data_IF_344497781989
#
_entry.id   IF_344497781989
#
_cell.length_a   1.000
_cell.length_b   1.000
_cell.length_c   1.000
_cell.angle_alpha   90.00
_cell.angle_beta   90.00
_cell.angle_gamma   90.00
#
_symmetry.space_group_name_H-M   'P 1'
#
loop_
_entity.id
_entity.type
_entity.pdbx_description
1 polymer ?
#
# COMPACT_ATOMS: atom_id res chain seq x y z
N UNK A 1 -21.60 -18.42 26.47
CA UNK A 1 -22.06 -18.75 28.49
C UNK A 1 -21.38 -18.47 28.70
N UNK A 2 -21.56 -17.61 29.93
CA UNK A 2 -20.95 -18.03 31.49
C UNK A 2 -19.16 -18.35 31.39
N UNK A 3 -18.53 -17.28 31.19
CA UNK A 3 -17.08 -17.40 31.42
C UNK A 3 -16.38 -18.62 30.66
N UNK A 4 -16.90 -18.91 29.13
CA UNK A 4 -16.09 -19.36 28.32
C UNK A 4 -14.87 -18.67 27.33
N UNK A 5 -13.61 -19.43 27.31
CA UNK A 5 -12.66 -18.40 27.01
C UNK A 5 -12.00 -19.17 25.63
N UNK A 6 -11.82 -18.92 24.42
CA UNK A 6 -11.33 -19.02 23.66
C UNK A 6 -9.76 -19.12 23.41
N UNK A 7 -9.06 -20.17 22.90
CA UNK A 7 -7.79 -20.56 22.39
C UNK A 7 -7.72 -20.71 21.02
N UNK A 8 -6.69 -19.88 20.35
CA UNK A 8 -6.67 -20.34 18.71
C UNK A 8 -4.96 -20.59 19.49
N UNK A 9 -4.52 -21.43 18.41
CA UNK A 9 -2.87 -21.84 17.89
C UNK A 9 -2.58 -22.03 16.37
N UNK A 10 -2.29 -20.67 15.92
CA UNK A 10 -1.90 -21.10 14.49
C UNK A 10 -0.39 -20.86 14.01
N UNK A 11 -0.14 -21.25 13.21
CA UNK A 11 1.44 -20.54 12.71
C UNK A 11 0.67 -19.31 11.82
N UNK A 12 1.68 -18.58 12.24
CA UNK A 12 1.54 -17.15 11.32
C UNK A 12 2.12 -17.56 9.69
N UNK A 13 1.50 -17.01 9.01
CA UNK A 13 1.95 -17.29 7.46
C UNK A 13 1.52 -15.72 6.69
N UNK A 14 0.90 -15.02 7.25
CA UNK A 14 0.20 -13.65 6.36
C UNK A 14 -0.12 -12.86 7.46
N UNK A 15 0.06 -11.31 7.28
CA UNK A 15 -0.97 -10.18 8.02
C UNK A 15 -1.70 -10.68 8.13
N UNK A 16 -2.19 -10.73 7.46
CA UNK A 16 -4.24 -11.05 7.24
C UNK A 16 -4.93 -12.44 7.27
N UNK A 17 -3.57 -13.32 8.12
CA UNK A 17 -4.57 -14.84 8.39
C UNK A 17 -5.42 -14.49 9.48
N UNK A 18 -5.88 -15.50 10.30
CA UNK A 18 -6.94 -15.74 11.29
C UNK A 18 -6.84 -15.04 12.15
N UNK A 19 -5.22 -15.13 12.90
CA UNK A 19 -5.07 -13.93 13.55
C UNK A 19 -4.54 -12.98 13.61
N UNK A 20 -4.64 -12.42 12.14
CA UNK A 20 -4.48 -11.02 12.30
C UNK A 20 -5.35 -10.17 11.72
N UNK A 21 -6.28 -11.35 11.48
CA UNK A 21 -8.05 -10.24 11.34
C UNK A 21 -8.88 -10.49 12.63
N UNK A 22 -8.48 -11.23 13.72
CA UNK A 22 -8.49 -10.80 14.81
C UNK A 22 -8.12 -9.92 15.38
N UNK A 23 -7.02 -9.82 15.70
CA UNK A 23 -6.69 -8.71 16.30
C UNK A 23 -6.64 -6.91 15.44
N UNK A 24 -6.86 -7.01 14.39
CA UNK A 24 -7.68 -5.91 13.58
C UNK A 24 -8.83 -5.70 14.18
N UNK A 25 -9.84 -6.86 14.11
CA UNK A 25 -11.26 -6.30 14.65
C UNK A 25 -11.42 -6.30 15.96
N UNK A 26 -11.19 -6.98 16.91
CA UNK A 26 -10.92 -6.94 18.27
C UNK A 26 -9.79 -7.09 19.53
N UNK A 27 -8.56 -6.44 18.59
CA UNK A 27 -7.02 -5.61 19.14
C UNK A 27 -6.71 -6.78 20.33
N UNK A 28 -5.55 -6.09 21.07
CA UNK A 28 -5.00 -6.80 21.72
C UNK A 28 -5.54 -6.26 23.30
N UNK A 29 -5.41 -7.31 24.06
CA UNK A 29 -5.67 -7.29 25.78
C UNK A 29 -5.46 -6.13 26.23
N UNK A 30 -5.62 -5.27 26.83
CA UNK A 30 -5.32 -4.02 27.54
C UNK A 30 -6.31 -3.61 28.52
N UNK A 31 -5.67 -2.62 29.49
CA UNK A 31 -6.90 -2.15 30.79
C UNK A 31 -8.02 -1.30 29.69
N UNK A 32 -7.43 -0.80 28.87
CA UNK A 32 -8.60 0.02 28.36
C UNK A 32 -9.20 -1.17 26.79
N UNK A 33 -9.09 -2.59 26.92
CA UNK A 33 -9.66 -3.41 25.48
C UNK A 33 -9.23 -4.74 26.47
N UNK A 34 -10.63 -4.56 27.18
CA UNK A 34 -10.50 -6.00 28.71
C UNK A 34 -10.80 -7.35 27.84
N UNK A 35 -11.57 -6.90 26.34
CA UNK A 35 -12.27 -7.84 25.63
C UNK A 35 -11.27 -8.69 24.44
N UNK A 36 -9.76 -7.77 24.42
CA UNK A 36 -9.06 -8.07 23.53
C UNK A 36 -8.10 -9.51 23.70
N UNK A 37 -7.68 -10.10 22.43
CA UNK A 37 -6.50 -11.04 22.38
C UNK A 37 -5.33 -10.81 23.25
N UNK A 38 -5.45 -11.67 24.57
CA UNK A 38 -4.41 -11.99 25.07
C UNK A 38 -3.24 -12.86 24.01
N UNK A 39 -2.08 -12.56 23.50
CA UNK A 39 -1.07 -12.71 22.49
C UNK A 39 -0.14 -13.18 23.38
N UNK A 40 0.07 -14.94 22.57
CA UNK A 40 1.35 -15.64 23.38
C UNK A 40 2.60 -15.21 22.32
N UNK A 41 3.72 -14.72 22.26
CA UNK A 41 4.51 -15.00 21.00
C UNK A 41 5.80 -15.41 21.11
N UNK A 42 6.16 -16.75 20.85
CA UNK A 42 7.34 -16.98 20.71
C UNK A 42 8.41 -17.28 20.27
N UNK A 43 9.29 -16.30 19.74
CA UNK A 43 10.67 -16.25 18.73
C UNK A 43 11.50 -17.23 18.59
N UNK A 44 11.82 -17.88 17.32
CA UNK A 44 12.21 -18.95 16.87
C UNK A 44 13.95 -18.70 17.06
N UNK A 45 14.49 -17.09 16.97
CA UNK A 45 15.54 -16.74 17.39
C UNK A 45 15.11 -15.32 18.30
N UNK A 46 15.47 -15.15 19.55
CA UNK A 46 15.15 -14.00 20.40
C UNK A 46 15.47 -13.01 19.72
N UNK A 47 15.06 -11.81 19.72
CA UNK A 47 15.44 -10.59 19.03
C UNK A 47 15.39 -9.75 20.03
N UNK A 48 14.73 -9.73 21.17
CA UNK A 48 13.78 -8.71 22.71
C UNK A 48 14.89 -8.68 23.53
N UNK A 49 14.89 -7.97 24.69
CA UNK A 49 15.50 -8.27 26.06
C UNK A 49 14.63 -9.91 26.84
N UNK A 50 15.09 -10.63 27.62
CA UNK A 50 14.39 -11.58 28.36
C UNK A 50 13.52 -10.89 29.35
N UNK A 51 12.60 -11.67 28.95
CA UNK A 51 11.18 -11.28 30.09
C UNK A 51 10.11 -12.50 30.48
N UNK A 52 9.23 -12.45 31.19
CA UNK A 52 8.73 -13.14 32.46
C UNK A 52 8.28 -14.46 31.29
N UNK A 53 7.56 -14.48 30.03
CA UNK A 53 7.24 -14.92 29.52
C UNK A 53 8.23 -16.02 28.70
N UNK A 54 9.13 -15.65 28.18
CA UNK A 54 10.45 -16.06 27.51
C UNK A 54 11.90 -14.96 28.12
N UNK A 55 12.36 -16.37 29.15
CA UNK A 55 13.70 -15.60 29.72
C UNK A 55 14.78 -15.87 28.66
N UNK A 56 14.77 -16.60 27.38
CA UNK A 56 15.67 -16.82 26.83
C UNK A 56 17.02 -15.23 26.50
N UNK A 57 17.87 -15.03 26.13
CA UNK A 57 18.74 -13.81 25.82
C UNK A 57 18.37 -14.16 24.36
N UNK A 58 19.10 -12.87 23.48
CA UNK A 58 19.01 -12.53 22.68
C UNK A 58 19.49 -13.10 21.92
N UNK A 59 19.63 -13.79 20.59
CA UNK A 59 19.99 -14.36 19.54
C UNK A 59 19.86 -16.17 20.06
N UNK A 60 19.13 -16.22 21.38
CA UNK A 60 18.85 -17.89 21.55
C UNK A 60 17.92 -18.27 20.31
N UNK A 61 18.16 -20.20 19.92
CA UNK A 61 17.14 -20.51 19.94
C UNK A 61 15.70 -20.91 20.73
N UNK A 62 14.55 -21.43 20.31
CA UNK A 62 13.64 -21.19 20.64
C UNK A 62 14.01 -22.88 21.64
N UNK A 63 14.14 -23.34 20.27
CA UNK A 63 14.21 -24.87 20.55
C UNK A 63 15.19 -25.84 20.57
N UNK A 64 16.54 -25.50 20.34
CA UNK A 64 17.75 -25.87 19.89
C UNK A 64 17.54 -27.53 19.59
N UNK A 65 17.22 -28.09 20.30
CA UNK A 65 17.71 -29.55 20.37
C UNK A 65 16.65 -29.67 18.31
N UNK A 66 15.61 -29.25 18.70
CA UNK A 66 14.90 -29.73 17.01
C UNK A 66 15.20 -28.67 15.87
N UNK A 67 15.33 -27.36 15.99
CA UNK A 67 15.83 -26.28 15.53
C UNK A 67 17.05 -25.19 16.07
N UNK A 68 18.33 -26.12 15.73
CA UNK A 68 19.30 -25.62 16.10
C UNK A 68 19.48 -23.59 15.41
N UNK A 69 20.36 -23.32 15.88
CA UNK A 69 20.41 -21.78 15.78
C UNK A 69 21.08 -21.61 14.30
N UNK A 70 22.36 -22.92 14.03
CA UNK A 70 23.06 -22.50 12.24
C UNK A 70 21.63 -22.61 11.28
N UNK A 71 20.46 -23.57 11.56
CA UNK A 71 19.77 -24.09 11.00
C UNK A 71 18.60 -22.78 10.69
N UNK A 72 18.33 -22.38 11.99
CA UNK A 72 17.41 -20.95 11.81
C UNK A 72 17.74 -19.88 10.85
N UNK A 73 19.23 -19.70 11.13
CA UNK A 73 20.14 -19.06 10.49
C UNK A 73 20.23 -19.04 9.12
N UNK A 74 20.24 -20.42 8.27
CA UNK A 74 20.42 -20.95 7.41
C UNK A 74 18.95 -20.36 6.50
N UNK A 75 17.70 -20.98 7.41
CA UNK A 75 16.25 -20.25 6.40
C UNK A 75 15.86 -19.17 6.62
N UNK A 76 16.56 -18.04 7.68
CA UNK A 76 16.42 -16.86 7.43
C UNK A 76 17.29 -16.20 6.47
N UNK A 77 18.37 -16.92 5.95
CA UNK A 77 19.07 -16.33 4.98
C UNK A 77 18.31 -16.82 3.69
N UNK A 78 17.90 -18.22 3.14
CA UNK A 78 17.36 -18.65 2.01
C UNK A 78 16.05 -18.34 2.07
N UNK A 79 15.35 -18.44 3.32
CA UNK A 79 14.06 -17.70 3.05
C UNK A 79 13.35 -16.45 4.30
N UNK A 80 14.09 -15.41 4.11
CA UNK A 80 13.72 -14.33 4.70
C UNK A 80 12.11 -13.93 5.30
N UNK A 81 11.33 -14.24 4.13
CA UNK A 81 9.79 -14.13 4.55
C UNK A 81 8.68 -15.27 5.49
N UNK A 82 9.65 -16.45 4.97
CA UNK A 82 9.24 -17.87 5.65
C UNK A 82 9.65 -18.05 6.83
N UNK A 83 11.16 -17.13 7.33
CA UNK A 83 11.51 -17.21 8.60
C UNK A 83 10.69 -16.07 9.26
N UNK A 84 10.77 -14.97 9.17
CA UNK A 84 9.34 -14.06 9.73
C UNK A 84 8.17 -14.42 10.26
N UNK A 85 7.52 -15.31 9.17
CA UNK A 85 6.32 -15.41 9.30
C UNK A 85 6.28 -16.63 9.99
N UNK A 86 7.03 -17.72 10.16
CA UNK A 86 6.82 -19.42 10.51
C UNK A 86 7.96 -19.50 12.09
N UNK A 87 8.84 -19.05 12.03
CA UNK A 87 9.65 -18.71 12.76
C UNK A 87 9.61 -18.15 13.67
N UNK A 88 9.84 -16.22 13.48
CA UNK A 88 9.48 -15.73 14.40
C UNK A 88 7.78 -15.17 14.59
N UNK A 89 6.99 -15.76 14.29
CA UNK A 89 5.34 -15.01 14.22
C UNK A 89 5.27 -13.80 13.88
N UNK A 90 5.90 -13.27 12.93
CA UNK A 90 6.19 -11.96 12.67
C UNK A 90 6.33 -12.24 11.05
N UNK A 91 4.82 -12.31 10.71
CA UNK A 91 4.76 -11.94 8.87
C UNK A 91 4.46 -10.75 8.68
N UNK A 92 5.60 -10.12 8.20
CA UNK A 92 6.18 -9.04 7.19
C UNK A 92 7.21 -9.05 6.53
N UNK A 93 7.00 -8.15 5.14
CA UNK A 93 8.35 -8.24 4.39
C UNK A 93 9.33 -7.97 4.84
N UNK A 94 10.57 -9.10 4.34
CA UNK A 94 11.98 -8.87 4.97
C UNK A 94 12.42 -7.81 4.15
N UNK A 95 13.11 -6.58 4.74
CA UNK A 95 14.12 -5.81 4.02
C UNK A 95 14.93 -6.34 3.34
N UNK A 96 15.18 -7.31 2.98
CA UNK A 96 16.41 -8.00 2.45
C UNK A 96 15.63 -8.85 1.14
N UNK A 97 14.50 -8.63 1.03
CA UNK A 97 13.27 -9.10 0.14
C UNK A 97 12.77 -7.85 -0.68
N UNK A 98 12.98 -6.66 -0.46
CA UNK A 98 12.32 -5.36 -0.84
C UNK A 98 13.33 -5.19 -2.17
N UNK A 99 12.44 -5.36 -3.42
CA UNK A 99 12.99 -4.75 -4.57
C UNK A 99 13.61 -3.21 -4.62
N UNK A 100 13.05 -2.72 -3.92
CA UNK A 100 13.48 -1.22 -3.28
C UNK A 100 13.66 -1.14 -1.87
N UNK A 101 14.63 -1.49 -1.54
CA UNK A 101 15.44 -1.39 -0.07
C UNK A 101 15.23 0.22 0.30
N UNK A 102 16.29 0.92 -0.42
CA UNK A 102 16.46 2.20 -0.42
C UNK A 102 15.50 3.03 -0.20
N UNK A 103 14.35 3.55 -0.15
CA UNK A 103 13.69 4.52 0.06
C UNK A 103 13.00 5.47 1.63
N UNK A 104 12.84 6.61 1.61
CA UNK A 104 11.87 7.06 2.60
C UNK A 104 10.90 7.67 2.06
N UNK A 105 9.27 8.08 3.23
CA UNK A 105 8.40 8.67 2.81
C UNK A 105 9.01 9.86 2.90
N UNK A 106 8.53 11.35 2.38
CA UNK A 106 9.11 12.65 2.37
C UNK A 106 7.37 12.86 2.47
N UNK A 107 6.93 14.01 3.42
CA UNK A 107 5.53 14.85 3.67
C UNK A 107 5.76 15.30 2.22
N UNK A 108 6.34 16.00 1.44
CA UNK A 108 6.21 17.16 0.15
C UNK A 108 7.51 16.37 -0.81
N UNK A 109 7.06 16.81 -1.99
CA UNK A 109 8.25 16.78 -3.14
C UNK A 109 9.32 17.80 -2.50
N UNK A 110 10.15 17.47 -2.89
CA UNK A 110 11.64 18.19 -2.89
C UNK A 110 11.62 19.78 -3.37
N UNK A 111 11.79 20.29 -2.66
CA UNK A 111 12.12 22.09 -3.51
C UNK A 111 12.77 21.67 -5.00
N UNK A 112 13.89 20.90 -4.77
CA UNK A 112 14.59 20.99 -6.23
C UNK A 112 14.14 20.36 -7.48
N UNK A 113 13.24 18.95 -7.00
CA UNK A 113 12.80 18.27 -7.98
C UNK A 113 11.41 19.45 -8.40
N UNK A 114 10.41 20.30 -7.92
CA UNK A 114 9.87 21.26 -8.14
C UNK A 114 9.26 21.73 -9.44
N UNK A 115 10.77 22.27 -10.04
CA UNK A 115 11.13 23.01 -11.10
C UNK A 115 11.26 21.93 -12.17
N UNK A 116 11.11 20.73 -11.93
CA UNK A 116 11.46 19.31 -13.14
C UNK A 116 9.78 19.10 -13.82
N UNK A 117 9.87 19.18 -15.09
CA UNK A 117 8.21 18.44 -15.65
C UNK A 117 8.17 16.94 -14.92
N UNK A 118 7.55 16.98 -14.40
CA UNK A 118 7.03 15.48 -13.99
C UNK A 118 6.88 14.88 -15.24
N UNK A 119 6.84 13.29 -14.98
CA UNK A 119 6.02 12.42 -15.86
C UNK A 119 5.25 11.63 -15.10
N UNK A 120 4.02 11.16 -15.65
CA UNK A 120 2.79 10.47 -14.92
C UNK A 120 2.55 8.83 -15.06
N UNK A 121 2.84 7.97 -14.10
CA UNK A 121 2.67 6.76 -14.67
C UNK A 121 1.24 6.05 -14.55
N UNK A 122 0.32 5.26 -15.08
CA UNK A 122 -1.08 5.00 -14.66
C UNK A 122 -1.00 3.33 -14.85
N UNK A 123 -1.62 2.88 -13.43
CA UNK A 123 -1.65 1.42 -14.12
C UNK A 123 -3.35 1.47 -13.58
N UNK A 124 -3.98 0.35 -14.55
CA UNK A 124 -5.69 0.44 -14.56
C UNK A 124 -6.06 -0.85 -13.58
N UNK A 125 -7.15 -0.47 -12.70
CA UNK A 125 -7.57 -1.18 -11.92
C UNK A 125 -8.73 -0.61 -12.06
N UNK A 126 -9.73 -1.60 -11.58
CA UNK A 126 -11.52 -1.76 -11.23
C UNK A 126 -11.73 -2.61 -9.85
N UNK A 127 -11.99 -3.72 -9.96
CA UNK A 127 -12.07 -4.41 -8.58
C UNK A 127 -11.77 -5.19 -7.80
N UNK A 128 -10.84 -5.70 -8.14
CA UNK A 128 -10.04 -6.42 -7.40
C UNK A 128 -8.99 -5.62 -7.15
N UNK A 129 -7.92 -5.05 -7.78
CA UNK A 129 -7.07 -4.32 -7.86
C UNK A 129 -7.51 -2.77 -8.10
N UNK A 130 -6.88 -1.99 -7.47
CA UNK A 130 -7.11 -0.28 -7.70
C UNK A 130 -6.61 0.43 -8.46
N UNK A 131 -7.11 1.19 -9.31
CA UNK A 131 -6.23 2.64 -10.15
C UNK A 131 -5.06 3.27 -9.63
N UNK A 132 -4.48 3.14 -10.33
CA UNK A 132 -2.79 3.63 -9.22
C UNK A 132 -2.31 4.63 -10.15
N UNK A 133 -2.90 5.90 -9.85
CA UNK A 133 -2.07 7.42 -10.49
C UNK A 133 -0.77 7.85 -10.17
N UNK A 134 0.81 7.76 -10.35
CA UNK A 134 1.76 8.44 -9.86
C UNK A 134 2.33 9.72 -10.43
N UNK A 135 2.67 10.55 -9.76
CA UNK A 135 3.59 11.89 -10.70
C UNK A 135 4.73 11.65 -10.22
N UNK A 136 5.82 11.29 -11.42
CA UNK A 136 6.97 11.28 -11.09
C UNK A 136 7.95 12.12 -11.65
N UNK A 137 8.82 12.85 -10.66
CA UNK A 137 9.98 13.92 -10.75
C UNK A 137 11.31 12.86 -10.38
N UNK A 138 11.57 13.46 -12.12
CA UNK A 138 13.15 12.72 -11.95
C UNK A 138 13.70 13.93 -12.13
N UNK A 139 15.60 14.23 -11.32
CA UNK A 139 16.26 14.84 -11.43
C UNK A 139 17.68 14.00 -11.52
N UNK A 140 18.64 13.69 -12.26
CA UNK A 140 19.97 12.99 -12.56
C UNK A 140 19.70 11.74 -11.86
N UNK A 141 20.18 11.48 -10.21
CA UNK A 141 20.15 9.85 -10.13
C UNK A 141 18.65 10.03 -8.60
N UNK A 142 18.01 10.65 -8.85
CA UNK A 142 16.68 10.94 -7.68
C UNK A 142 15.14 10.65 -8.60
N UNK A 143 15.01 10.02 -7.75
CA UNK A 143 13.12 10.24 -8.28
C UNK A 143 12.78 10.29 -6.77
N UNK A 144 11.21 10.92 -7.30
CA UNK A 144 10.64 11.41 -6.70
C UNK A 144 8.94 11.07 -6.69
N UNK A 145 7.92 9.80 -5.90
CA UNK A 145 7.22 9.64 -6.74
C UNK A 145 6.07 10.32 -5.19
N UNK A 146 4.93 10.85 -6.07
CA UNK A 146 3.84 11.59 -5.76
C UNK A 146 2.57 10.88 -6.09
N UNK A 147 2.12 10.09 -4.43
CA UNK A 147 0.48 9.14 -5.68
C UNK A 147 -0.39 10.09 -5.27
N UNK A 148 -0.54 10.14 -6.53
CA UNK A 148 -2.33 10.93 -6.23
C UNK A 148 -3.51 10.18 -6.78
N UNK A 149 -3.41 9.04 -7.09
CA UNK A 149 -4.95 8.38 -7.36
C UNK A 149 -4.20 6.69 -6.82
N UNK A 150 -5.16 6.47 -5.42
CA UNK A 150 -5.02 5.06 -5.34
C UNK A 150 -6.47 4.44 -4.80
N UNK A 151 -7.65 4.08 -5.77
CA UNK A 151 -8.47 3.54 -4.98
C UNK A 151 -9.03 2.45 -6.33
N UNK A 152 -10.18 2.06 -5.79
CA UNK A 152 -10.88 1.07 -6.77
C UNK A 152 -12.28 1.38 -7.10
N UNK A 153 -13.40 0.71 -8.14
CA UNK A 153 -14.39 1.23 -8.29
C UNK A 153 -14.37 2.46 -9.32
N UNK A 154 -13.18 3.22 -9.74
CA UNK A 154 -13.28 4.62 -10.41
C UNK A 154 -13.57 4.36 -12.00
N UNK A 155 -14.68 4.57 -12.40
CA UNK A 155 -14.93 4.71 -13.68
C UNK A 155 -14.06 5.74 -14.34
N UNK A 156 -13.78 5.88 -15.84
CA UNK A 156 -12.93 6.47 -16.86
C UNK A 156 -13.01 7.74 -16.71
N UNK A 157 -14.66 8.54 -15.92
CA UNK A 157 -14.86 9.95 -16.04
C UNK A 157 -14.07 10.14 -14.58
N UNK A 158 -14.27 9.34 -13.51
CA UNK A 158 -13.59 9.84 -12.49
C UNK A 158 -12.14 9.67 -12.37
N UNK A 159 -11.27 8.89 -13.40
CA UNK A 159 -10.43 9.00 -13.06
C UNK A 159 -9.96 10.19 -13.55
N UNK A 160 -10.79 11.10 -14.52
CA UNK A 160 -10.69 12.32 -14.99
C UNK A 160 -10.71 13.36 -13.91
N UNK A 161 -11.32 13.20 -12.96
CA UNK A 161 -12.19 14.27 -11.86
C UNK A 161 -10.90 14.07 -11.14
N UNK A 162 -10.72 13.24 -10.83
CA UNK A 162 -9.45 12.87 -9.35
C UNK A 162 -8.30 13.42 -10.16
N UNK A 163 -7.45 12.95 -11.78
CA UNK A 163 -6.17 13.13 -12.09
C UNK A 163 -6.43 14.85 -11.51
N UNK A 164 -7.37 15.62 -12.13
CA UNK A 164 -7.65 17.36 -12.61
C UNK A 164 -7.84 17.53 -11.14
N UNK A 165 -8.33 17.09 -9.98
CA UNK A 165 -8.70 18.10 -8.74
C UNK A 165 -7.55 17.55 -7.98
N UNK A 166 -6.55 16.64 -8.20
CA UNK A 166 -5.07 16.72 -7.56
C UNK A 166 -4.33 17.87 -7.93
N UNK A 167 -4.58 18.05 -9.24
CA UNK A 167 -3.43 18.86 -9.78
C UNK A 167 -2.69 18.98 -10.80
N UNK A 168 -3.29 17.61 -11.65
CA UNK A 168 -2.71 16.87 -12.32
C UNK A 168 -2.49 17.89 -13.83
N UNK A 169 -1.86 18.33 -14.40
CA UNK A 169 -1.57 19.40 -15.73
C UNK A 169 -2.51 18.67 -16.97
N UNK A 170 -3.06 19.91 -17.85
CA UNK A 170 -3.86 19.16 -18.62
C UNK A 170 -2.58 19.07 -19.95
N UNK A 171 -2.68 18.30 -20.82
CA UNK A 171 -1.90 17.57 -21.49
C UNK A 171 0.03 17.21 -21.11
N UNK A 172 0.11 16.98 -19.63
CA UNK A 172 1.11 16.13 -19.40
C UNK A 172 1.09 14.95 -19.82
N UNK A 173 2.20 14.31 -20.16
CA UNK A 173 2.38 13.03 -20.42
C UNK A 173 2.43 11.88 -19.45
N UNK A 174 1.37 10.96 -19.84
CA UNK A 174 0.64 10.05 -18.73
C UNK A 174 1.12 8.54 -19.48
N UNK A 175 2.18 7.92 -19.00
CA UNK A 175 2.51 6.61 -19.73
C UNK A 175 1.17 5.58 -18.65
N UNK A 176 0.11 4.59 -19.55
CA UNK A 176 -0.69 3.87 -19.10
C UNK A 176 0.06 2.07 -19.82
N UNK A 177 -0.14 0.86 -19.08
CA UNK A 177 -0.14 -0.20 -19.49
C UNK A 177 -0.79 -0.55 -20.69
N UNK A 178 -0.51 -1.22 -21.99
CA UNK A 178 -0.86 -1.39 -22.85
C UNK A 178 -2.11 -2.20 -23.19
N UNK A 179 -2.74 -2.97 -21.83
CA UNK A 179 -3.73 -3.70 -21.75
C UNK A 179 -4.96 -3.14 -21.81
N UNK A 180 -5.60 -2.31 -21.60
CA UNK A 180 -6.71 -1.52 -21.71
C UNK A 180 -6.94 -0.22 -22.90
N UNK A 181 -6.76 -0.73 -24.02
CA UNK A 181 -6.74 0.29 -25.09
C UNK A 181 -8.01 1.36 -25.37
N UNK A 182 -9.36 0.05 -24.85
CA UNK A 182 -10.54 1.19 -25.18
C UNK A 182 -10.55 2.23 -24.14
N UNK A 183 -10.10 1.93 -22.59
CA UNK A 183 -9.97 2.91 -21.61
C UNK A 183 -9.08 4.03 -22.24
N UNK A 184 -7.52 3.71 -22.93
CA UNK A 184 -7.31 4.97 -22.82
C UNK A 184 -7.85 6.30 -24.22
N UNK A 185 -8.06 4.74 -24.97
CA UNK A 185 -8.87 5.94 -26.02
C UNK A 185 -10.40 7.10 -25.57
N UNK A 186 -10.91 6.62 -24.46
CA UNK A 186 -11.67 7.07 -23.99
C UNK A 186 -11.18 8.07 -22.96
N UNK A 187 -10.07 7.97 -21.96
CA UNK A 187 -9.25 9.14 -21.27
C UNK A 187 -8.78 9.95 -22.33
N UNK A 188 -8.56 9.65 -23.76
CA UNK A 188 -8.05 11.27 -24.56
C UNK A 188 -8.89 11.90 -24.85
N UNK A 189 -10.13 11.66 -24.94
CA UNK A 189 -11.45 12.62 -25.26
C UNK A 189 -12.26 13.38 -24.12
N UNK A 190 -12.67 14.03 -24.58
CA UNK A 190 -13.50 15.15 -23.67
C UNK A 190 -14.43 14.35 -23.21
N UNK A 191 -14.63 14.72 -21.80
CA UNK A 191 -15.36 13.99 -20.92
C UNK A 191 -16.81 15.08 -20.42
N UNK A 192 -17.94 14.84 -20.23
CA UNK A 192 -18.94 15.40 -19.70
C UNK A 192 -19.28 14.79 -18.78
N UNK A 193 -19.60 15.60 -17.50
CA UNK A 193 -19.77 14.75 -16.18
C UNK A 193 -20.60 16.01 -15.71
N UNK A 194 -21.60 15.48 -15.02
CA UNK A 194 -22.92 16.40 -13.86
C UNK A 194 -22.24 16.49 -12.40
N UNK A 195 -21.92 18.12 -12.40
CA UNK A 195 -21.76 18.27 -11.81
C UNK A 195 -22.42 18.45 -10.60
N UNK A 196 -22.93 17.87 -9.71
CA UNK A 196 -23.57 17.12 -8.84
C UNK A 196 -23.53 18.23 -7.79
N UNK A 197 -24.48 18.45 -6.50
CA UNK A 197 -23.76 19.48 -5.49
C UNK A 197 -22.99 18.70 -4.85
N UNK A 198 -23.11 17.04 -4.64
CA UNK A 198 -22.23 16.62 -3.76
C UNK A 198 -20.22 16.30 -4.37
N UNK A 199 -20.67 16.66 -5.90
CA UNK A 199 -19.74 16.59 -6.97
C UNK A 199 -18.45 18.03 -6.63
N UNK A 200 -19.66 18.77 -6.59
CA UNK A 200 -19.02 20.29 -6.45
C UNK A 200 -18.27 20.25 -5.01
N UNK A 201 -18.50 19.47 -4.10
CA UNK A 201 -17.91 19.57 -2.91
C UNK A 201 -16.79 19.06 -2.46
N UNK A 202 -16.73 17.42 -3.55
CA UNK A 202 -15.71 16.54 -3.54
C UNK A 202 -14.69 17.31 -4.49
N UNK A 203 -14.67 17.87 -5.73
CA UNK A 203 -13.98 18.60 -6.25
C UNK A 203 -13.82 19.89 -6.46
N UNK A 204 -13.91 20.64 -4.82
CA UNK A 204 -13.42 22.58 -5.35
C UNK A 204 -12.63 23.19 -6.34
N UNK A 205 -11.47 22.43 -6.32
CA UNK A 205 -10.38 22.84 -7.49
C UNK A 205 -11.30 22.42 -8.93
N UNK A 206 -11.70 21.71 -9.32
CA UNK A 206 -12.73 21.89 -10.60
C UNK A 206 -13.62 22.82 -11.18
N UNK A 207 -13.52 23.79 -10.75
CA UNK A 207 -14.53 25.09 -10.54
C UNK A 207 -13.88 25.63 -12.33
N UNK A 208 -12.79 25.89 -12.33
CA UNK A 208 -12.53 26.22 -13.91
C UNK A 208 -12.92 25.34 -15.03
N UNK A 209 -13.68 23.83 -14.70
CA UNK A 209 -14.22 23.14 -15.74
C UNK A 209 -15.92 23.54 -15.95
N UNK A 210 -15.77 24.00 -14.96
CA UNK A 210 -17.48 23.98 -14.62
C UNK A 210 -18.42 25.14 -15.72
N UNK A 211 -18.95 24.07 -16.32
CA UNK A 211 -20.04 24.73 -17.47
C UNK A 211 -21.35 24.94 -16.90
N UNK A 212 -22.51 25.67 -16.16
CA UNK A 212 -23.75 25.44 -15.63
C UNK A 212 -23.94 24.36 -14.70
N UNK A 213 -24.36 23.12 -14.98
CA UNK A 213 -24.40 21.92 -14.14
C UNK A 213 -24.04 20.78 -15.11
N UNK A 214 -22.85 21.21 -15.58
CA UNK A 214 -22.30 20.35 -16.27
C UNK A 214 -20.53 20.45 -16.21
N UNK A 215 -19.46 19.39 -15.88
CA UNK A 215 -18.07 19.38 -15.78
C UNK A 215 -17.61 19.24 -17.22
N UNK A 216 -16.65 20.00 -17.98
CA UNK A 216 -16.20 19.38 -18.87
C UNK A 216 -14.78 19.23 -19.15
N UNK A 217 -14.61 18.47 -19.22
CA UNK A 217 -13.01 17.60 -18.57
C UNK A 217 -12.24 17.61 -20.22
N UNK A 218 -11.09 18.56 -20.08
CA UNK A 218 -10.40 17.77 -20.98
C UNK A 218 -10.01 16.57 -21.81
N UNK A 219 -9.43 16.06 -22.62
CA UNK A 219 -9.25 14.66 -22.64
C UNK A 219 -7.50 14.73 -22.14
N UNK A 220 -7.05 14.04 -22.30
CA UNK A 220 -5.60 13.11 -20.66
C UNK A 220 -4.94 13.14 -22.33
N UNK A 221 -3.40 13.60 -21.92
CA UNK A 221 -2.18 13.08 -22.76
C UNK A 221 -1.88 11.25 -22.55
N UNK A 222 -2.45 10.65 -22.51
CA UNK A 222 -2.19 9.25 -21.89
C UNK A 222 -1.85 8.15 -23.45
N UNK A 223 -0.64 7.51 -22.78
CA UNK A 223 0.33 6.79 -23.85
C UNK A 223 0.55 5.23 -23.34
N UNK A 224 -0.19 4.39 -24.68
CA UNK A 224 0.63 2.72 -24.05
C UNK A 224 1.64 2.65 -23.95
N UNK A 225 2.30 2.19 -22.95
CA UNK A 225 3.50 2.13 -22.72
C UNK A 225 3.91 0.82 -23.77
N UNK A 226 4.67 0.71 -24.27
CA UNK A 226 5.23 -0.61 -25.32
C UNK A 226 6.43 -0.95 -24.32
N UNK A 227 6.05 -2.74 -24.04
CA UNK A 227 7.18 -3.06 -23.42
C UNK A 227 8.42 -3.33 -24.31
#
# INVERSE_FOLDING_TARGET
HNESQQLLCNTRWDEYDVAGRLLARDGEYSETNPNGWVVLKFEGIKTGPPTVLDPRRAGEALFPERHSLEKLLGVKQSNPIGFNSLYQQDPKPSVEALVYPMWTQVPDVPEGLRHVAPYYGLDFGFTNDPTALVKVYQHKHRVCLDELIYAKGLSNAEIKLEYLSTGGAVGALIFADAAEPKTIADLRQTTLVEATPERQAKYPTLRQYLSGTTYRLPGLNVVAAVK
#
